data_IF_930798395662
#
_entry.id   IF_930798395662
#
_cell.length_a   1.000
_cell.length_b   1.000
_cell.length_c   1.000
_cell.angle_alpha   90.00
_cell.angle_beta   90.00
_cell.angle_gamma   90.00
#
_symmetry.space_group_name_H-M   'P 1'
#
loop_
_entity.id
_entity.type
_entity.pdbx_description
1 polymer ?
#
# COMPACT_ATOMS: atom_id res chain seq x y z
N UNK A 1 7.47 -5.70 -7.34
CA UNK A 1 8.87 -5.04 -6.09
C UNK A 1 8.73 -6.72 -5.30
N UNK A 2 9.87 -7.99 -4.38
CA UNK A 2 9.53 -8.86 -3.92
C UNK A 2 9.70 -8.32 -2.54
N UNK A 3 8.68 -9.43 -1.88
CA UNK A 3 8.58 -9.11 -0.21
C UNK A 3 8.16 -10.78 0.27
N UNK A 4 8.85 -10.47 1.27
CA UNK A 4 8.38 -11.97 2.33
C UNK A 4 7.04 -12.03 2.46
N UNK A 5 5.86 -10.83 2.35
CA UNK A 5 4.36 -11.21 2.72
C UNK A 5 4.17 -10.23 1.90
N UNK A 6 2.49 -10.41 1.22
CA UNK A 6 1.99 -9.54 1.40
C UNK A 6 1.26 -8.67 2.34
N UNK A 7 1.20 -7.55 2.77
CA UNK A 7 0.47 -7.07 3.43
C UNK A 7 -0.20 -5.72 2.92
N UNK A 8 -1.74 -6.13 3.13
CA UNK A 8 -2.79 -4.92 2.67
C UNK A 8 -3.77 -4.48 3.16
N UNK A 9 -3.76 -3.02 3.99
CA UNK A 9 -4.22 -2.48 5.11
C UNK A 9 -4.27 -3.14 6.71
N UNK A 10 -3.16 -3.96 6.21
CA UNK A 10 -2.67 -4.87 8.02
C UNK A 10 -3.72 -5.84 7.88
N UNK A 11 -4.42 -6.66 6.80
CA UNK A 11 -4.25 -7.93 6.28
C UNK A 11 -3.00 -8.52 5.98
N UNK A 12 -2.60 -9.39 6.80
CA UNK A 12 -1.88 -10.38 6.09
C UNK A 12 -2.04 -11.46 4.71
N UNK A 13 -1.99 -11.44 3.60
CA UNK A 13 -2.62 -11.94 2.30
C UNK A 13 -1.85 -13.24 1.64
N UNK A 14 -1.03 -13.73 2.81
CA UNK A 14 0.12 -14.78 2.24
C UNK A 14 0.56 -15.10 3.51
N UNK A 15 1.01 -16.81 3.59
CA UNK A 15 1.30 -17.05 4.96
C UNK A 15 2.60 -18.27 4.37
N UNK A 16 3.70 -17.22 4.90
CA UNK A 16 4.87 -18.07 5.07
C UNK A 16 5.41 -18.11 3.35
N UNK A 17 4.99 -17.44 2.93
CA UNK A 17 5.07 -17.36 1.11
C UNK A 17 5.98 -15.89 0.54
N UNK A 18 7.03 -15.90 -0.25
CA UNK A 18 7.23 -15.20 -1.00
C UNK A 18 6.38 -14.12 -1.75
N UNK A 19 5.88 -13.33 -2.23
CA UNK A 19 4.99 -12.69 -3.06
C UNK A 19 5.85 -11.62 -4.13
N UNK A 20 5.59 -11.99 -5.37
CA UNK A 20 6.54 -10.92 -6.57
C UNK A 20 5.23 -10.26 -7.10
N UNK A 21 5.42 -8.62 -6.70
CA UNK A 21 4.76 -7.51 -7.23
C UNK A 21 5.16 -6.97 -8.35
N UNK A 22 4.51 -7.21 -9.99
CA UNK A 22 5.21 -5.95 -10.96
C UNK A 22 4.09 -4.96 -10.97
N UNK A 23 4.23 -3.99 -11.44
CA UNK A 23 3.93 -2.57 -11.68
C UNK A 23 4.19 -1.84 -12.51
N UNK A 24 3.98 -1.28 -13.54
CA UNK A 24 3.91 -0.26 -14.86
C UNK A 24 3.12 1.01 -14.27
N UNK A 25 3.63 1.87 -14.21
CA UNK A 25 2.79 3.53 -14.59
C UNK A 25 3.59 4.02 -15.64
N UNK A 26 2.27 4.76 -16.05
CA UNK A 26 2.75 6.13 -17.63
C UNK A 26 1.92 7.16 -16.78
N UNK A 27 2.80 8.01 -16.90
CA UNK A 27 1.90 9.20 -16.51
C UNK A 27 2.09 10.45 -17.55
N UNK A 28 0.98 11.46 -17.11
CA UNK A 28 1.13 12.86 -18.58
C UNK A 28 0.76 13.51 -17.81
N UNK A 29 1.13 15.18 -17.75
CA UNK A 29 0.54 15.94 -17.09
C UNK A 29 -0.36 15.76 -16.14
N UNK A 30 0.20 15.26 -14.66
CA UNK A 30 -0.71 14.90 -13.77
C UNK A 30 -1.35 13.77 -13.90
N UNK A 31 -2.01 13.13 -15.13
CA UNK A 31 -2.40 12.06 -15.29
C UNK A 31 -1.38 11.19 -15.18
N UNK A 32 -1.95 9.69 -14.07
CA UNK A 32 -1.39 8.50 -14.43
C UNK A 32 -2.23 7.51 -14.60
N UNK A 33 -1.90 6.29 -15.19
CA UNK A 33 -2.58 4.99 -14.95
C UNK A 33 -1.45 4.05 -14.72
N UNK A 34 -2.10 3.32 -13.77
CA UNK A 34 -0.82 2.48 -13.04
C UNK A 34 -1.47 0.97 -13.22
N UNK A 35 -0.33 0.14 -13.78
CA UNK A 35 -1.27 -1.66 -13.59
C UNK A 35 -0.46 -2.07 -12.17
N UNK A 36 -0.68 -2.49 -11.43
CA UNK A 36 0.22 -3.61 -10.67
C UNK A 36 -0.49 -4.76 -10.82
N UNK A 37 0.30 -5.97 -9.78
CA UNK A 37 -0.61 -7.31 -9.50
C UNK A 37 0.49 -7.92 -8.63
N UNK A 38 -0.14 -9.40 -7.90
CA UNK A 38 0.21 -10.20 -7.14
C UNK A 38 0.86 -11.80 -7.91
N UNK A 39 1.59 -12.06 -7.57
CA UNK A 39 1.95 -13.50 -7.74
C UNK A 39 2.71 -14.06 -5.77
N UNK A 40 1.72 -14.63 -5.69
CA UNK A 40 2.18 -15.49 -4.27
C UNK A 40 3.00 -16.82 -4.81
N UNK A 41 4.01 -17.26 -4.24
CA UNK A 41 4.90 -18.30 -4.70
C UNK A 41 4.65 -19.82 -4.30
N UNK A 42 3.26 -19.33 -3.04
CA UNK A 42 3.16 -20.79 -2.19
C UNK A 42 1.80 -20.38 -1.69
N UNK A 43 0.32 -20.33 -2.11
CA UNK A 43 -0.54 -19.62 -2.19
C UNK A 43 -1.38 -20.32 -0.89
N UNK A 44 -1.56 -20.08 0.04
CA UNK A 44 -2.23 -21.13 0.95
C UNK A 44 -3.27 -21.51 0.83
N UNK A 45 -4.44 -21.13 -0.09
CA UNK A 45 -5.64 -21.85 -0.35
C UNK A 45 -5.40 -22.59 -1.03
N UNK A 46 -4.26 -23.34 -2.22
CA UNK A 46 -4.04 -24.01 -3.10
C UNK A 46 -2.98 -24.93 -3.07
N UNK A 47 -2.12 -24.67 -2.29
CA UNK A 47 -0.18 -24.59 -2.12
C UNK A 47 0.32 -25.28 -3.34
N UNK A 48 -0.11 -24.16 -4.63
CA UNK A 48 0.97 -23.60 -5.62
C UNK A 48 1.16 -22.29 -5.65
N UNK A 49 2.03 -21.99 -6.81
CA UNK A 49 2.05 -20.54 -6.76
C UNK A 49 0.61 -20.25 -7.46
N UNK A 50 0.27 -18.93 -7.01
CA UNK A 50 -0.57 -18.00 -7.99
C UNK A 50 -0.70 -17.18 -8.02
N UNK A 51 -1.02 -16.15 -9.58
CA UNK A 51 -1.15 -15.21 -9.85
C UNK A 51 -2.62 -14.50 -8.92
N UNK A 52 -2.57 -14.08 -8.21
CA UNK A 52 -4.09 -13.80 -7.71
C UNK A 52 -5.03 -12.44 -7.72
N UNK A 53 -4.19 -11.91 -8.12
CA UNK A 53 -4.77 -9.98 -8.46
C UNK A 53 -4.02 -8.96 -8.89
N UNK A 54 -4.60 -8.24 -10.03
CA UNK A 54 -4.47 -7.40 -11.00
C UNK A 54 -5.36 -5.93 -10.56
N UNK A 55 -4.45 -4.55 -9.97
CA UNK A 55 -5.30 -3.48 -9.83
C UNK A 55 -4.82 -2.65 -11.13
N UNK A 56 -5.76 -1.86 -11.15
CA UNK A 56 -5.66 -0.93 -12.47
C UNK A 56 -5.78 0.59 -11.71
N UNK A 57 -5.00 1.28 -11.50
CA UNK A 57 -5.46 2.41 -10.33
C UNK A 57 -5.39 4.17 -11.87
N UNK A 58 -6.61 4.58 -12.00
CA UNK A 58 -5.82 5.88 -12.66
C UNK A 58 -6.12 7.25 -11.59
N UNK A 59 -5.55 7.86 -11.61
CA UNK A 59 -4.88 9.03 -10.35
C UNK A 59 -5.04 10.82 -11.49
N UNK A 60 -5.25 11.72 -10.69
CA UNK A 60 -4.91 12.76 -11.21
C UNK A 60 -4.00 13.24 -9.73
N UNK A 61 -2.97 13.76 -10.18
CA UNK A 61 -1.95 14.52 -9.11
C UNK A 61 -1.94 16.40 -9.54
N UNK A 62 -1.67 16.89 -8.00
CA UNK A 62 -1.52 18.34 -8.53
C UNK A 62 -0.99 19.33 -7.41
N UNK A 63 -0.35 19.97 -7.47
CA UNK A 63 -0.10 20.54 -6.38
C UNK A 63 -0.20 22.90 -6.48
N UNK A 64 -0.37 23.53 -5.39
CA UNK A 64 -0.61 24.46 -5.14
C UNK A 64 0.08 24.70 -4.29
N UNK A 65 1.39 25.81 -4.14
CA UNK A 65 1.98 26.20 -3.05
C UNK A 65 2.81 24.99 -2.54
N UNK A 66 2.72 24.68 -1.57
CA UNK A 66 2.85 23.79 -0.32
C UNK A 66 2.03 22.00 -0.16
N UNK A 67 0.30 22.99 -0.85
CA UNK A 67 -0.51 21.80 -0.80
C UNK A 67 -0.74 20.85 -1.76
N UNK A 68 -0.34 19.43 -1.73
CA UNK A 68 -0.48 18.49 -2.97
C UNK A 68 -1.97 18.05 -2.79
N UNK A 69 -2.40 17.56 -3.56
CA UNK A 69 -3.69 17.01 -3.38
C UNK A 69 -3.97 15.93 -5.00
N UNK A 70 -4.62 15.07 -4.74
CA UNK A 70 -4.76 13.80 -5.25
C UNK A 70 -6.46 13.40 -5.46
N UNK A 71 -6.61 12.83 -7.06
CA UNK A 71 -7.80 12.11 -6.89
C UNK A 71 -7.39 11.24 -7.32
N UNK A 72 -8.45 9.48 -6.93
CA UNK A 72 -8.40 8.83 -8.16
C UNK A 72 -9.53 7.29 -8.18
N UNK A 73 -9.29 6.86 -9.34
CA UNK A 73 -10.61 5.27 -8.99
C UNK A 73 -9.23 4.41 -9.03
N UNK A 74 -9.85 3.16 -8.30
CA UNK A 74 -8.68 2.05 -8.73
C UNK A 74 -10.08 0.69 -8.83
N UNK A 75 -9.45 0.03 -9.77
CA UNK A 75 -10.50 -1.38 -9.76
C UNK A 75 -9.43 -2.54 -9.27
N UNK A 76 -9.93 -3.44 -8.73
CA UNK A 76 -9.39 -4.77 -8.13
C UNK A 76 -10.05 -5.80 -8.82
N UNK A 77 -9.07 -6.49 -9.44
CA UNK A 77 -9.69 -7.79 -10.47
C UNK A 77 -8.68 -9.51 -9.17
N UNK A 78 -9.95 -9.52 -8.72
CA UNK A 78 -9.01 -10.24 -7.34
C UNK A 78 -9.42 -11.62 -8.13
N UNK A 79 -8.85 -12.67 -7.60
CA UNK A 79 -8.62 -14.09 -7.71
C UNK A 79 -9.41 -14.89 -6.56
N UNK A 80 -10.53 -15.20 -6.71
CA UNK A 80 -10.78 -16.05 -4.82
C UNK A 80 -12.26 -15.15 -4.32
N UNK A 81 -12.30 -14.29 -4.76
CA UNK A 81 -13.40 -13.15 -4.09
C UNK A 81 -13.76 -11.95 -4.98
N UNK A 82 -15.20 -11.60 -5.23
CA UNK A 82 -15.24 -10.62 -6.05
C UNK A 82 -14.79 -9.90 -6.00
N UNK A 83 -14.45 -9.00 -7.51
CA UNK A 83 -13.72 -7.25 -8.21
C UNK A 83 -15.05 -6.76 -7.54
N UNK A 84 -13.68 -5.67 -6.69
CA UNK A 84 -14.44 -4.18 -6.34
C UNK A 84 -13.85 -3.18 -7.08
N UNK A 85 -13.57 -1.95 -6.24
CA UNK A 85 -13.59 -0.62 -7.14
C UNK A 85 -13.54 0.54 -6.33
N UNK A 86 -12.86 1.27 -6.41
CA UNK A 86 -12.50 2.66 -4.84
C UNK A 86 -12.07 3.90 -5.93
N UNK A 87 -12.65 4.59 -4.95
CA UNK A 87 -12.44 6.15 -5.74
C UNK A 87 -11.50 6.47 -4.20
N UNK A 88 -10.65 7.60 -4.72
CA UNK A 88 -9.87 8.18 -3.65
C UNK A 88 -9.35 9.01 -3.53
N UNK A 89 -9.21 10.15 -2.12
CA UNK A 89 -8.81 11.51 -2.62
C UNK A 89 -7.62 11.71 -1.64
N UNK A 90 -6.32 12.37 -1.80
CA UNK A 90 -5.67 12.97 -0.74
C UNK A 90 -5.04 14.05 -1.25
N UNK A 91 -4.73 14.46 0.30
CA UNK A 91 -3.75 16.06 0.77
C UNK A 91 -2.68 15.92 1.31
N UNK A 92 -1.67 16.06 0.76
CA UNK A 92 -0.85 16.39 1.27
C UNK A 92 -0.14 17.80 1.46
N UNK A 93 0.66 17.91 2.77
CA UNK A 93 1.86 19.44 3.01
C UNK A 93 3.13 19.49 3.12
N UNK A 94 3.79 20.22 2.38
CA UNK A 94 5.27 20.41 1.99
C UNK A 94 5.87 21.26 3.42
N UNK A 95 5.73 20.49 4.73
CA UNK A 95 6.30 21.19 5.91
C UNK A 95 7.30 20.22 6.17
N UNK A 96 7.90 20.06 7.69
CA UNK A 96 8.77 19.09 8.55
C UNK A 96 7.40 17.89 8.56
N UNK A 97 7.76 16.94 8.14
CA UNK A 97 7.24 15.02 8.42
C UNK A 97 6.27 15.37 7.45
N UNK A 98 6.02 15.99 6.44
CA UNK A 98 5.54 15.76 4.77
C UNK A 98 3.97 15.36 5.35
N UNK A 99 3.00 15.79 6.46
CA UNK A 99 1.70 14.88 6.70
C UNK A 99 0.64 15.11 5.73
N UNK A 100 0.04 13.79 5.23
CA UNK A 100 -1.26 13.64 3.83
C UNK A 100 -1.73 12.78 4.99
N UNK A 101 -3.40 12.97 4.15
CA UNK A 101 -4.53 12.44 4.54
C UNK A 101 -4.77 11.95 3.29
N UNK A 102 -5.77 10.79 3.28
CA UNK A 102 -6.02 9.90 2.38
C UNK A 102 -7.33 9.21 2.90
N UNK A 103 -8.42 9.43 1.84
CA UNK A 103 -9.73 8.97 1.92
C UNK A 103 -9.83 8.10 0.76
N UNK A 104 -10.50 6.35 1.17
CA UNK A 104 -10.78 5.70 0.31
C UNK A 104 -11.96 5.15 0.53
N UNK A 105 -13.11 4.65 -0.42
CA UNK A 105 -14.30 4.85 -0.40
C UNK A 105 -14.95 3.92 -1.93
N UNK A 106 -15.29 2.67 -1.09
CA UNK A 106 -15.78 1.69 -2.32
C UNK A 106 -17.15 1.90 -3.21
N UNK A 107 -16.84 1.82 -4.48
CA UNK A 107 -18.16 1.99 -4.88
C UNK A 107 -18.90 1.04 -5.43
N UNK A 108 -18.58 -0.83 -5.17
CA UNK A 108 -19.13 -1.76 -5.45
C UNK A 108 -18.89 -3.15 -4.92
N UNK A 109 -18.52 -3.94 -4.82
CA UNK A 109 -18.32 -4.89 -4.05
C UNK A 109 -18.71 -4.43 -2.46
N UNK A 110 -18.02 -3.91 -1.96
CA UNK A 110 -18.20 -3.41 -0.38
C UNK A 110 -18.51 -2.13 -0.44
N UNK A 111 -19.68 -1.56 -1.26
CA UNK A 111 -20.38 -0.48 -1.51
C UNK A 111 -20.70 0.58 -0.37
N UNK A 112 -20.03 1.54 -0.11
CA UNK A 112 -20.24 2.38 1.46
C UNK A 112 -18.93 1.97 2.57
N UNK A 113 -18.28 1.09 2.30
CA UNK A 113 -17.42 1.29 3.16
C UNK A 113 -15.63 1.96 3.09
N UNK A 114 -15.43 2.88 3.71
CA UNK A 114 -14.07 3.56 3.81
C UNK A 114 -13.15 3.33 4.69
N UNK A 115 -11.99 4.00 4.45
CA UNK A 115 -10.55 3.76 4.71
C UNK A 115 -9.76 5.00 4.65
N UNK A 116 -9.53 4.89 5.82
CA UNK A 116 -8.96 6.56 6.17
C UNK A 116 -7.54 6.81 6.86
N UNK A 117 -6.58 7.32 5.94
CA UNK A 117 -5.22 7.30 6.42
C UNK A 117 -4.42 8.44 6.82
N UNK A 118 -3.89 8.59 7.76
CA UNK A 118 -3.16 9.87 8.32
C UNK A 118 -1.31 9.46 8.17
N UNK A 119 -0.86 9.94 7.24
CA UNK A 119 0.67 9.83 7.19
C UNK A 119 1.59 10.15 7.72
N UNK A 120 2.93 10.15 7.88
CA UNK A 120 4.13 11.35 8.06
C UNK A 120 5.08 10.45 7.55
N UNK A 121 6.34 11.40 7.00
CA UNK A 121 7.03 10.57 6.13
C UNK A 121 8.33 11.86 6.33
N UNK A 122 9.62 11.28 6.35
CA UNK A 122 10.64 12.38 6.09
C UNK A 122 11.84 11.46 5.61
N UNK A 123 12.57 11.98 5.12
CA UNK A 123 13.82 11.55 4.09
C UNK A 123 15.07 12.63 4.44
N UNK A 124 15.90 10.97 5.06
CA UNK A 124 16.92 11.88 6.09
C UNK A 124 18.39 11.38 5.08
N UNK A 125 19.04 12.53 4.82
CA UNK A 125 20.15 12.47 3.39
C UNK A 125 21.15 11.29 4.58
N UNK A 126 21.85 10.53 3.80
CA UNK A 126 22.57 9.70 4.07
C UNK A 126 23.90 9.88 3.27
N UNK A 127 25.15 10.80 3.75
CA UNK A 127 26.26 11.75 2.81
C UNK A 127 25.59 12.00 1.51
N UNK A 128 26.12 11.44 0.36
CA UNK A 128 25.68 12.86 -0.87
C UNK A 128 24.99 12.13 -2.03
N UNK A 129 25.03 10.62 -1.48
CA UNK A 129 24.45 10.14 -2.72
C UNK A 129 22.92 9.15 -2.24
N UNK A 130 22.73 8.45 -1.10
CA UNK A 130 21.72 7.86 -0.27
C UNK A 130 20.75 8.73 0.63
N UNK A 131 19.12 8.30 0.58
CA UNK A 131 18.56 9.05 1.54
C UNK A 131 17.87 7.57 2.19
N UNK A 132 18.03 7.50 3.30
CA UNK A 132 16.84 7.18 4.05
C UNK A 132 15.55 7.16 4.63
N UNK A 133 14.67 7.20 4.15
CA UNK A 133 13.34 7.25 3.95
C UNK A 133 12.27 6.74 5.29
N UNK A 134 11.69 7.37 6.21
CA UNK A 134 10.97 6.81 7.55
C UNK A 134 9.34 7.21 7.15
N UNK A 135 8.76 6.76 7.88
CA UNK A 135 7.34 6.61 7.40
C UNK A 135 6.66 5.99 8.72
N UNK A 136 5.37 7.25 9.20
CA UNK A 136 4.27 6.36 9.91
C UNK A 136 3.45 6.64 9.54
N UNK A 137 2.30 5.56 9.50
CA UNK A 137 0.81 5.49 9.43
C UNK A 137 -0.18 5.25 10.08
N UNK A 138 -1.17 5.90 10.19
CA UNK A 138 -2.52 5.05 11.36
C UNK A 138 -3.46 5.25 10.04
N UNK A 139 -4.91 4.58 10.59
CA UNK A 139 -5.67 4.56 9.78
C UNK A 139 -6.85 4.39 10.72
N UNK A 140 -7.98 4.50 10.32
CA UNK A 140 -9.49 4.07 10.47
C UNK A 140 -10.32 3.47 8.98
N UNK A 141 -10.88 2.20 9.35
CA UNK A 141 -11.45 1.39 8.56
C UNK A 141 -13.18 1.76 9.02
N UNK A 142 -13.93 1.75 8.32
CA UNK A 142 -15.51 1.53 8.56
C UNK A 142 -16.10 0.40 6.86
N UNK A 143 -16.81 -0.68 7.55
CA UNK A 143 -16.47 -1.55 6.56
C UNK A 143 -17.96 -1.27 5.82
N UNK A 144 -18.87 -0.60 6.73
CA UNK A 144 -20.64 0.12 6.47
C UNK A 144 -21.10 -1.36 6.74
N UNK A 145 -20.56 -2.33 7.43
CA UNK A 145 -21.72 -3.09 8.34
C UNK A 145 -20.97 -2.84 9.71
N UNK A 146 -20.88 -3.96 10.36
CA UNK A 146 -20.49 -3.78 12.17
C UNK A 146 -19.65 -3.56 12.21
N UNK A 147 -18.59 -2.78 11.69
CA UNK A 147 -17.13 -2.67 12.18
C UNK A 147 -16.56 -0.84 11.60
N UNK A 148 -16.32 -0.43 12.60
CA UNK A 148 -16.07 0.94 12.79
C UNK A 148 -14.47 1.15 13.55
N UNK A 149 -13.36 1.36 13.50
CA UNK A 149 -12.64 1.78 14.39
C UNK A 149 -10.85 1.56 13.70
N UNK A 150 -10.33 2.62 14.95
CA UNK A 150 -9.09 3.04 14.22
C UNK A 150 -7.79 1.16 13.86
N UNK A 151 -8.03 1.11 12.53
CA UNK A 151 -7.40 -0.27 12.01
C UNK A 151 -6.39 -0.46 12.19
N UNK A 152 -5.76 0.32 11.49
CA UNK A 152 -3.83 -0.52 11.34
C UNK A 152 -2.85 0.86 11.24
N UNK A 153 -2.06 0.48 11.99
CA UNK A 153 -0.76 1.45 12.29
C UNK A 153 0.68 0.50 11.63
N UNK A 154 1.54 1.61 10.66
CA UNK A 154 2.85 0.85 9.77
C UNK A 154 3.31 1.59 10.18
N UNK A 155 4.89 1.11 10.80
CA UNK A 155 5.95 2.12 10.65
C UNK A 155 6.88 1.14 9.13
N UNK A 156 8.15 2.55 8.68
CA UNK A 156 8.09 2.09 7.56
C UNK A 156 9.83 2.47 7.36
N UNK A 157 10.69 1.64 6.68
CA UNK A 157 11.79 2.65 6.90
C UNK A 157 12.22 1.79 5.10
N UNK A 158 12.78 2.78 4.22
CA UNK A 158 13.34 2.52 2.94
C UNK A 158 14.57 3.20 2.29
N UNK A 159 15.34 2.79 1.64
CA UNK A 159 16.53 3.47 0.93
C UNK A 159 16.42 2.94 -0.45
N UNK A 160 16.87 4.39 -1.24
CA UNK A 160 17.19 4.13 -2.79
C UNK A 160 18.35 4.09 -3.05
N UNK A 161 19.13 3.14 -3.62
CA UNK A 161 20.29 3.11 -4.44
C UNK A 161 19.62 3.06 -6.06
N UNK A 162 20.39 4.16 -6.42
CA UNK A 162 20.09 4.21 -7.86
C UNK A 162 21.51 3.31 -8.49
N UNK A 163 21.26 3.01 -9.73
CA UNK A 163 22.14 2.01 -11.02
C UNK A 163 21.92 2.76 -12.17
N UNK A 164 22.84 3.56 -12.02
CA UNK A 164 23.33 4.16 -13.22
C UNK A 164 22.27 5.26 -13.34
N UNK A 165 21.43 5.42 -14.80
CA UNK A 165 20.83 6.62 -15.08
C UNK A 165 19.11 6.26 -14.92
N UNK A 166 19.02 4.51 -15.02
CA UNK A 166 17.54 4.38 -15.58
C UNK A 166 17.01 3.33 -14.50
N UNK A 167 17.91 2.89 -13.51
CA UNK A 167 17.96 1.58 -12.49
C UNK A 167 17.64 1.96 -11.35
N UNK A 168 17.08 1.54 -10.35
CA UNK A 168 17.83 1.80 -8.67
C UNK A 168 16.88 0.62 -7.93
N UNK A 169 17.48 0.39 -7.24
CA UNK A 169 17.28 -0.93 -6.34
C UNK A 169 16.67 -0.21 -4.58
N UNK A 170 15.41 -0.21 -4.15
CA UNK A 170 15.08 0.37 -2.71
C UNK A 170 14.72 -0.93 -1.91
N UNK A 171 15.89 -1.41 -1.28
CA UNK A 171 14.93 -2.46 -0.40
C UNK A 171 14.22 -1.63 0.76
N UNK A 172 13.41 -2.22 1.53
CA UNK A 172 12.52 -1.56 2.37
C UNK A 172 12.10 -2.81 3.99
N UNK A 173 11.65 -2.11 4.66
CA UNK A 173 11.22 -2.78 5.91
C UNK A 173 9.80 -2.10 6.58
N UNK A 174 9.29 -2.81 7.02
CA UNK A 174 7.59 -2.26 7.23
C UNK A 174 7.53 -2.96 8.89
N UNK A 175 6.62 -2.29 9.57
CA UNK A 175 6.12 -3.19 10.80
C UNK A 175 4.43 -2.52 10.62
N UNK A 176 3.66 -3.68 10.31
CA UNK A 176 2.04 -3.31 10.56
C UNK A 176 1.20 -3.89 11.59
N UNK A 177 0.55 -3.33 12.12
CA UNK A 177 -0.16 -3.70 13.75
C UNK A 177 -1.05 -3.09 14.07
N UNK A 178 -1.93 -3.88 14.52
CA UNK A 178 -4.10 -3.11 14.77
C UNK A 178 -3.31 -2.09 16.17
N UNK A 179 -4.45 -1.28 15.67
CA UNK A 179 -4.64 -0.37 16.91
C UNK A 179 -5.53 0.08 17.95
N UNK A 180 -6.41 -1.70 17.57
CA UNK A 180 -7.57 -1.82 18.34
C UNK A 180 -7.90 -2.82 18.86
N UNK A 181 -8.33 -3.85 19.91
CA UNK A 181 -9.08 -4.40 19.97
C UNK A 181 -9.68 -5.38 18.83
N UNK A 182 -10.89 -4.51 18.48
CA UNK A 182 -11.66 -4.92 17.45
C UNK A 182 -11.05 -4.96 16.08
N UNK A 183 -9.75 -4.26 15.56
CA UNK A 183 -8.97 -4.38 14.60
C UNK A 183 -8.09 -5.85 15.02
N UNK A 184 -7.67 -5.82 16.12
CA UNK A 184 -6.66 -7.18 15.91
C UNK A 184 -8.05 -8.36 15.20
N UNK A 185 -9.18 -8.57 16.13
CA UNK A 185 -10.32 -9.33 15.52
C UNK A 185 -10.32 -9.15 14.08
N UNK A 186 -10.46 -8.60 13.68
CA UNK A 186 -10.91 -8.07 12.80
C UNK A 186 -9.29 -8.23 10.98
N UNK A 187 -8.53 -8.31 11.90
CA UNK A 187 -7.55 -8.20 11.13
C UNK A 187 -6.93 -9.71 10.91
N UNK A 188 -7.29 -10.65 12.32
CA UNK A 188 -6.77 -11.90 12.09
C UNK A 188 -7.63 -12.79 10.85
N UNK A 189 -8.99 -12.21 11.14
CA UNK A 189 -9.86 -12.89 10.39
C UNK A 189 -9.99 -12.75 9.26
N UNK A 190 -9.19 -11.95 9.04
CA UNK A 190 -9.18 -11.44 7.35
C UNK A 190 -7.32 -12.35 6.77
N UNK A 191 -6.34 -12.31 7.56
CA UNK A 191 -5.76 -12.61 7.45
C UNK A 191 -5.58 -14.83 6.91
N UNK A 192 -4.00 -14.71 6.20
CA UNK A 192 -4.45 -15.88 6.05
C UNK A 192 -3.46 -16.93 7.13
N UNK A 193 -2.61 -16.53 7.99
CA UNK A 193 -2.06 -17.24 8.86
C UNK A 193 -2.53 -16.75 10.32
N UNK A 194 -3.86 -16.03 10.52
CA UNK A 194 -4.59 -15.69 11.82
C UNK A 194 -3.46 -15.06 12.36
N UNK A 195 -3.01 -14.07 12.42
CA UNK A 195 -2.11 -13.12 13.45
C UNK A 195 -2.57 -11.70 12.72
N UNK A 196 -2.66 -10.43 13.86
CA UNK A 196 -2.71 -9.40 13.61
C UNK A 196 -1.64 -8.59 13.88
N UNK A 197 -0.23 -8.68 13.21
CA UNK A 197 0.85 -7.57 13.10
C UNK A 197 1.83 -8.65 12.37
N UNK A 198 2.35 -7.89 11.51
CA UNK A 198 3.45 -8.34 10.64
C UNK A 198 4.87 -7.27 10.27
N UNK A 199 5.84 -7.97 10.76
CA UNK A 199 7.50 -7.50 10.22
C UNK A 199 7.64 -8.24 8.98
N UNK A 200 7.61 -7.41 7.69
CA UNK A 200 7.91 -7.52 6.56
C UNK A 200 8.80 -6.66 5.68
N UNK A 201 9.40 -7.49 4.81
CA UNK A 201 9.94 -6.47 3.56
C UNK A 201 10.72 -7.14 2.82
N UNK A 202 11.51 -6.66 1.81
CA UNK A 202 11.76 -6.61 0.32
C UNK A 202 12.69 -5.70 -0.61
N UNK A 203 12.49 -6.00 -1.60
CA UNK A 203 13.23 -5.09 -2.27
C UNK A 203 12.50 -4.36 -3.87
N UNK A 204 12.71 -3.70 -4.01
CA UNK A 204 12.06 -3.03 -5.63
C UNK A 204 13.26 -2.75 -6.56
N UNK A 205 13.07 -3.13 -7.73
CA UNK A 205 14.10 -2.76 -9.09
C UNK A 205 13.01 -1.67 -9.46
N UNK A 206 13.10 -1.08 -9.39
CA UNK A 206 12.81 0.12 -10.30
C UNK A 206 13.00 0.40 -11.61
N UNK A 207 12.55 0.67 -13.35
CA UNK A 207 12.61 1.44 -14.05
C UNK A 207 12.20 2.68 -14.61
N UNK A 208 12.92 3.55 -14.56
CA UNK A 208 12.30 4.80 -15.28
C UNK A 208 12.91 5.67 -16.36
N UNK A 209 12.30 6.04 -17.30
CA UNK A 209 13.11 7.02 -18.72
C UNK A 209 12.29 8.22 -18.74
#
# INVERSE_FOLDING_TARGET
SIYSTYVWRGFGLSDDSIVIQPSMTVGYKGFAMNLWGNLDTDYYAEDTTKYNETDITLSYDGAYEKLGYGAGYIYYALDGTDDTQEIYGTLSYDVLLSPTLAFYYDVDDFSGAYYVTFDISHSFPIGETYTLDLGALVSYMDDNEDYNDFHNGVLSASMTFPIGNYFSITPEVNYSFALSSDAEDVIKGGSADDDDSYFYGGATVSFAF
#
